data_IF_463825511721
#
_entry.id   IF_463825511721
#
_cell.length_a   1.000
_cell.length_b   1.000
_cell.length_c   1.000
_cell.angle_alpha   90.00
_cell.angle_beta   90.00
_cell.angle_gamma   90.00
#
_symmetry.space_group_name_H-M   'P 1'
#
loop_
_entity.id
_entity.type
_entity.pdbx_description
1 polymer ?
#
# COMPACT_ATOMS: atom_id res chain seq x y z
N UNK A 1 32.96 -15.10 -5.45
CA UNK A 1 31.77 -13.79 -5.92
C UNK A 1 31.31 -14.55 -4.44
N UNK A 2 30.52 -13.39 -3.82
CA UNK A 2 29.21 -13.38 -2.58
C UNK A 2 28.24 -13.95 -3.11
N UNK A 3 27.82 -15.19 -2.94
CA UNK A 3 26.42 -15.77 -3.34
C UNK A 3 25.20 -15.00 -1.94
N UNK A 4 24.21 -14.63 -2.79
CA UNK A 4 22.59 -14.32 -2.02
C UNK A 4 21.72 -15.53 -2.39
N UNK A 5 21.42 -15.89 -1.29
CA UNK A 5 19.97 -17.09 -0.96
C UNK A 5 18.81 -16.46 -0.78
N UNK A 6 17.45 -16.73 -1.62
CA UNK A 6 16.38 -16.36 -1.56
C UNK A 6 15.41 -17.95 -0.54
N UNK A 7 15.23 -18.05 0.36
CA UNK A 7 14.28 -19.48 1.21
C UNK A 7 12.73 -18.94 1.26
N UNK A 8 11.74 -19.66 0.86
CA UNK A 8 10.82 -19.71 1.21
C UNK A 8 10.07 -20.21 1.84
N UNK A 9 8.54 -20.12 2.69
CA UNK A 9 8.61 -20.78 4.15
C UNK A 9 8.03 -22.20 3.26
N UNK A 10 7.97 -22.44 1.81
CA UNK A 10 7.85 -24.07 1.45
C UNK A 10 8.94 -24.75 1.45
N UNK A 11 10.13 -24.31 1.67
CA UNK A 11 11.55 -24.60 1.34
C UNK A 11 12.25 -24.75 0.36
N UNK A 12 11.54 -23.95 -0.62
CA UNK A 12 12.03 -23.59 -2.49
C UNK A 12 12.89 -22.31 -1.74
N UNK A 13 13.97 -22.78 -3.10
CA UNK A 13 15.18 -21.89 -2.38
C UNK A 13 15.39 -21.23 -3.97
N UNK A 14 16.51 -20.16 -4.14
CA UNK A 14 17.18 -19.70 -5.17
C UNK A 14 18.03 -18.86 -5.10
N UNK A 15 19.20 -19.23 -5.23
CA UNK A 15 20.79 -18.69 -5.01
C UNK A 15 20.95 -17.83 -6.22
N UNK A 16 21.26 -16.58 -5.76
CA UNK A 16 21.43 -15.21 -6.71
C UNK A 16 22.39 -14.85 -6.41
N UNK A 17 22.95 -13.37 -6.43
CA UNK A 17 24.03 -12.58 -5.84
C UNK A 17 23.38 -11.50 -5.59
N UNK A 18 24.36 -11.01 -4.29
CA UNK A 18 23.61 -9.69 -3.43
C UNK A 18 23.61 -8.58 -4.15
N UNK A 19 22.19 -7.86 -3.80
CA UNK A 19 21.98 -6.44 -4.67
C UNK A 19 21.29 -5.71 -3.42
N UNK A 20 22.01 -4.52 -3.03
CA UNK A 20 21.72 -3.65 -1.89
C UNK A 20 22.40 -3.97 -0.80
N UNK A 21 22.17 -3.80 0.43
CA UNK A 21 23.07 -4.47 1.79
C UNK A 21 23.65 -5.65 1.94
N UNK A 22 24.49 -6.23 2.23
CA UNK A 22 24.50 -7.78 2.56
C UNK A 22 23.84 -7.53 4.23
N UNK A 23 23.17 -9.40 4.03
CA UNK A 23 23.27 -9.37 5.68
C UNK A 23 22.05 -10.58 5.44
N UNK A 24 20.73 -10.65 6.02
CA UNK A 24 19.83 -11.34 6.27
C UNK A 24 18.29 -9.67 6.84
N UNK A 25 17.43 -10.39 5.79
CA UNK A 25 15.79 -9.93 6.01
C UNK A 25 14.90 -11.18 5.89
N UNK A 26 13.79 -10.55 6.56
CA UNK A 26 12.36 -11.33 6.32
C UNK A 26 11.46 -10.73 6.47
N UNK A 27 10.42 -11.58 5.83
CA UNK A 27 9.25 -10.95 5.33
C UNK A 27 7.84 -11.52 4.91
N UNK A 28 6.82 -11.43 4.50
CA UNK A 28 6.06 -11.68 3.46
C UNK A 28 6.43 -11.29 2.04
N UNK A 29 6.97 -12.52 1.28
CA UNK A 29 7.48 -12.40 0.04
C UNK A 29 6.35 -12.11 -0.99
N UNK A 30 6.13 -10.82 -2.12
CA UNK A 30 5.17 -10.54 -2.68
C UNK A 30 5.91 -10.31 -4.29
N UNK A 31 5.14 -9.85 -5.23
CA UNK A 31 5.52 -9.34 -6.67
C UNK A 31 4.54 -8.47 -7.06
N UNK A 32 5.32 -7.32 -7.71
CA UNK A 32 4.37 -6.39 -8.67
C UNK A 32 4.94 -6.59 -9.71
N UNK A 33 3.64 -5.96 -10.69
CA UNK A 33 3.57 -6.04 -12.14
C UNK A 33 4.44 -4.96 -12.66
N UNK A 34 5.00 -3.64 -11.91
CA UNK A 34 4.80 -2.69 -12.29
C UNK A 34 6.71 -2.57 -13.20
N UNK A 35 6.29 -2.35 -14.84
CA UNK A 35 7.46 -2.27 -15.48
C UNK A 35 8.26 -0.45 -15.50
N UNK A 36 7.88 0.08 -14.55
CA UNK A 36 8.69 1.49 -14.16
C UNK A 36 8.07 1.84 -12.45
N UNK A 37 8.82 2.97 -12.47
CA UNK A 37 7.93 3.57 -10.93
C UNK A 37 8.52 2.59 -9.54
N UNK A 38 9.82 1.99 -9.83
CA UNK A 38 10.51 0.93 -8.98
C UNK A 38 10.83 2.10 -7.68
N UNK A 39 11.21 3.26 -7.95
CA UNK A 39 11.63 4.06 -6.34
C UNK A 39 10.11 4.30 -5.58
N UNK A 40 9.32 4.49 -6.57
CA UNK A 40 7.68 5.58 -5.35
C UNK A 40 7.46 3.98 -5.02
N UNK A 41 7.56 2.70 -5.70
CA UNK A 41 7.29 1.25 -5.00
C UNK A 41 7.98 0.79 -3.54
N UNK A 42 9.20 1.38 -3.79
CA UNK A 42 10.38 0.42 -2.78
C UNK A 42 9.89 1.78 -1.20
N UNK A 43 9.45 3.17 -1.34
CA UNK A 43 9.29 4.33 -0.99
C UNK A 43 7.57 3.92 -0.33
N UNK A 44 6.61 3.08 -0.69
CA UNK A 44 5.73 3.19 -0.32
C UNK A 44 5.47 2.84 1.02
N UNK A 45 5.02 3.07 1.90
CA UNK A 45 4.65 2.62 3.23
C UNK A 45 4.03 1.15 3.23
N UNK A 46 2.99 0.66 2.18
CA UNK A 46 2.20 -0.60 2.36
C UNK A 46 3.08 -1.64 2.35
N UNK A 47 4.47 -1.56 2.01
CA UNK A 47 5.23 -2.62 1.43
C UNK A 47 6.20 -3.08 2.80
N UNK A 48 5.68 -2.58 3.97
CA UNK A 48 6.77 -2.60 4.96
C UNK A 48 6.45 -4.12 5.38
N UNK A 49 7.46 -4.66 6.11
CA UNK A 49 7.64 -6.02 6.59
C UNK A 49 7.14 -6.58 5.08
N UNK A 50 7.52 -6.53 3.94
CA UNK A 50 7.48 -7.11 2.82
C UNK A 50 8.45 -7.18 1.94
N UNK A 51 8.74 -8.56 0.97
CA UNK A 51 9.94 -8.40 0.67
C UNK A 51 9.43 -8.67 -0.91
N UNK A 52 9.61 -7.45 -2.30
CA UNK A 52 9.16 -7.48 -3.00
C UNK A 52 10.01 -8.20 -4.44
N UNK A 53 9.01 -8.52 -5.28
CA UNK A 53 9.71 -9.46 -6.41
C UNK A 53 9.24 -8.49 -7.72
N UNK A 54 9.98 -7.66 -8.47
CA UNK A 54 9.98 -7.15 -9.85
C UNK A 54 9.70 -8.40 -11.20
N UNK A 55 8.54 -8.56 -11.17
CA UNK A 55 8.26 -8.94 -12.15
C UNK A 55 9.04 -8.37 -13.83
N UNK A 56 9.25 -7.45 -13.85
CA UNK A 56 9.82 -6.31 -14.77
C UNK A 56 11.85 -7.01 -14.69
N UNK A 57 12.09 -7.40 -15.32
CA UNK A 57 13.46 -8.02 -15.80
C UNK A 57 14.72 -7.09 -15.34
N UNK A 58 14.62 -5.74 -15.96
CA UNK A 58 15.81 -4.71 -15.68
C UNK A 58 15.29 -3.94 -14.88
N UNK A 59 15.54 -3.40 -13.48
CA UNK A 59 15.32 -2.59 -12.37
C UNK A 59 16.57 -1.82 -12.40
N UNK A 60 16.52 -0.15 -11.94
CA UNK A 60 17.32 0.44 -11.60
C UNK A 60 17.72 1.47 -13.00
N UNK A 61 17.06 1.24 -14.00
CA UNK A 61 17.69 1.83 -15.16
C UNK A 61 17.70 3.28 -15.34
N UNK A 62 16.68 3.83 -14.55
CA UNK A 62 16.79 5.27 -14.69
C UNK A 62 17.29 6.09 -13.14
N UNK A 63 18.21 4.89 -12.53
CA UNK A 63 18.84 5.37 -11.23
C UNK A 63 17.18 5.84 -10.13
N UNK A 64 18.13 6.71 -9.18
CA UNK A 64 17.14 7.55 -8.19
C UNK A 64 17.16 8.87 -8.11
N UNK A 65 16.39 9.84 -7.92
CA UNK A 65 16.39 10.84 -7.39
C UNK A 65 16.01 11.19 -6.19
N UNK A 66 15.59 12.64 -5.75
CA UNK A 66 15.10 12.98 -4.46
C UNK A 66 13.51 13.65 -4.35
N UNK A 67 13.09 13.59 -5.70
CA UNK A 67 11.58 13.56 -6.03
C UNK A 67 10.56 12.52 -6.27
N UNK A 68 10.69 11.86 -6.30
CA UNK A 68 9.82 10.16 -6.73
C UNK A 68 10.03 9.37 -5.40
N UNK A 69 10.43 10.05 -4.29
CA UNK A 69 9.93 9.47 -3.08
C UNK A 69 8.74 9.71 -2.47
N UNK A 70 7.89 8.32 -2.48
CA UNK A 70 6.64 8.55 -1.84
C UNK A 70 6.64 8.20 -0.41
N UNK A 71 7.37 8.70 0.55
CA UNK A 71 7.36 8.44 1.83
C UNK A 71 8.95 8.95 2.44
N UNK A 72 9.56 9.30 3.55
CA UNK A 72 10.52 9.63 4.08
C UNK A 72 12.01 8.53 3.54
N UNK A 73 11.74 7.36 3.37
CA UNK A 73 12.50 6.28 3.07
C UNK A 73 11.77 4.94 2.95
N UNK A 74 12.97 3.90 2.28
CA UNK A 74 12.54 2.60 1.92
C UNK A 74 11.80 1.61 2.59
N UNK A 75 10.48 1.24 2.50
CA UNK A 75 9.97 0.40 3.41
C UNK A 75 10.17 -0.68 3.05
N UNK A 76 10.44 -1.60 2.28
CA UNK A 76 10.44 -2.75 1.53
C UNK A 76 11.25 -3.49 2.86
N UNK A 77 11.15 -4.96 3.19
CA UNK A 77 11.95 -5.34 4.13
C UNK A 77 12.99 -6.01 2.86
N UNK A 78 13.14 -6.25 1.94
CA UNK A 78 14.04 -6.71 1.21
C UNK A 78 13.79 -6.75 -0.62
N UNK A 79 14.57 -6.73 -1.28
CA UNK A 79 14.24 -6.49 -2.57
C UNK A 79 14.90 -7.98 -3.54
N UNK A 80 13.91 -7.96 -5.11
CA UNK A 80 14.29 -9.00 -5.13
C UNK A 80 14.23 -8.73 -6.69
N UNK A 81 15.28 -8.87 -7.44
CA UNK A 81 15.60 -8.53 -9.01
C UNK A 81 15.95 -9.83 -10.16
N UNK A 82 15.62 -9.40 -11.44
CA UNK A 82 16.21 -10.75 -12.59
C UNK A 82 17.42 -9.88 -12.68
N UNK A 83 17.36 -8.63 -13.51
CA UNK A 83 18.77 -8.00 -13.51
C UNK A 83 18.99 -6.76 -13.37
N UNK A 84 19.71 -6.14 -12.69
CA UNK A 84 19.83 -5.05 -11.87
C UNK A 84 20.23 -4.17 -13.19
N UNK A 85 20.36 -2.75 -13.00
CA UNK A 85 21.13 -1.92 -14.45
C UNK A 85 22.23 -1.92 -13.75
N UNK A 86 23.29 -2.20 -14.89
CA UNK A 86 24.82 -1.87 -14.72
C UNK A 86 24.81 -0.52 -14.71
N UNK A 87 24.21 0.61 -15.24
CA UNK A 87 24.20 1.94 -15.08
C UNK A 87 22.66 2.47 -15.18
N UNK A 88 23.23 3.53 -14.28
CA UNK A 88 22.10 4.21 -14.51
C UNK A 88 21.58 5.17 -15.58
N UNK A 89 20.54 5.61 -16.71
CA UNK A 89 20.74 6.27 -17.44
C UNK A 89 19.61 7.19 -17.39
N UNK A 90 19.14 8.32 -16.73
CA UNK A 90 18.26 9.18 -16.92
C UNK A 90 18.50 10.40 -16.73
N UNK A 91 18.12 11.64 -17.25
CA UNK A 91 18.85 12.99 -17.02
C UNK A 91 18.35 13.21 -15.16
N UNK A 92 17.65 12.99 -14.75
CA UNK A 92 16.58 13.06 -13.26
C UNK A 92 17.74 12.14 -12.55
N UNK A 93 18.33 11.39 -12.47
CA UNK A 93 19.27 10.14 -11.80
C UNK A 93 20.17 10.90 -10.90
N UNK A 94 20.46 10.95 -9.91
CA UNK A 94 21.11 11.28 -8.77
C UNK A 94 22.31 10.44 -8.19
N UNK A 95 21.78 9.60 -8.42
CA UNK A 95 22.29 7.90 -7.48
C UNK A 95 21.68 6.86 -8.28
N UNK A 96 22.66 5.70 -7.81
CA UNK A 96 21.96 4.30 -8.96
C UNK A 96 20.69 3.17 -7.33
N UNK A 97 20.38 2.61 -8.04
CA UNK A 97 19.71 2.11 -7.32
C UNK A 97 20.20 0.88 -5.77
N UNK A 98 21.20 0.68 -5.91
CA UNK A 98 22.20 0.00 -5.46
C UNK A 98 22.74 0.52 -4.17
N UNK A 99 23.23 1.30 -4.83
CA UNK A 99 23.95 2.56 -4.18
C UNK A 99 23.04 3.27 -2.81
N UNK A 100 21.71 3.34 -3.59
CA UNK A 100 20.52 3.51 -2.11
C UNK A 100 19.89 2.64 -1.31
N UNK A 101 19.75 1.13 -2.13
CA UNK A 101 19.47 0.12 -1.05
C UNK A 101 20.79 -0.21 0.13
N UNK A 102 22.16 -0.28 -0.44
CA UNK A 102 23.48 -0.23 0.77
C UNK A 102 22.78 1.12 1.64
N UNK A 103 22.96 2.57 1.02
CA UNK A 103 23.13 3.81 2.38
C UNK A 103 21.35 3.12 2.87
N UNK A 104 20.37 2.89 3.09
CA UNK A 104 19.29 2.11 3.54
C UNK A 104 19.65 0.93 4.07
N UNK A 105 20.29 -0.04 3.86
CA UNK A 105 20.27 -1.33 4.86
C UNK A 105 19.17 -2.13 4.23
N UNK A 106 19.09 -1.88 2.90
CA UNK A 106 18.09 -2.99 2.52
C UNK A 106 18.62 -4.29 1.77
N UNK A 107 18.66 -5.37 2.34
CA UNK A 107 18.81 -6.18 2.08
C UNK A 107 18.00 -6.63 0.59
N UNK A 108 18.74 -7.62 -0.49
CA UNK A 108 18.16 -7.82 -1.82
C UNK A 108 19.33 -8.68 -2.50
N UNK A 109 18.59 -9.34 -3.37
CA UNK A 109 18.93 -10.60 -4.20
C UNK A 109 18.40 -10.11 -6.02
N UNK A 110 19.55 -10.49 -6.33
CA UNK A 110 19.79 -10.17 -8.29
C UNK A 110 20.33 -11.40 -8.75
N UNK A 111 20.10 -11.46 -10.03
CA UNK A 111 20.19 -12.89 -10.70
C UNK A 111 19.45 -14.29 -10.88
N UNK A 112 18.12 -13.85 -9.93
CA UNK A 112 17.18 -15.18 -9.46
C UNK A 112 16.52 -15.25 -11.07
N UNK A 113 15.13 -16.49 -10.95
CA UNK A 113 14.29 -16.44 -12.27
C UNK A 113 12.95 -15.80 -11.45
N UNK A 114 13.19 -14.35 -11.62
CA UNK A 114 11.58 -13.63 -10.98
C UNK A 114 10.84 -14.63 -11.19
N UNK A 115 10.71 -15.01 -12.56
CA UNK A 115 9.05 -15.59 -13.46
C UNK A 115 8.81 -16.71 -12.72
N UNK A 116 9.91 -17.47 -12.58
CA UNK A 116 9.60 -19.06 -11.88
C UNK A 116 8.90 -18.37 -10.29
N UNK A 117 9.56 -17.52 -10.34
CA UNK A 117 9.08 -17.09 -8.16
C UNK A 117 8.10 -16.70 -8.41
N UNK A 118 7.71 -15.61 -9.45
CA UNK A 118 6.29 -15.36 -9.41
C UNK A 118 5.41 -16.03 -10.19
N UNK A 119 5.23 -16.78 -10.39
CA UNK A 119 4.40 -18.25 -11.29
C UNK A 119 3.87 -19.30 -10.19
N UNK A 120 5.55 -19.25 -9.07
CA UNK A 120 5.11 -20.11 -7.61
C UNK A 120 4.46 -19.12 -6.45
N UNK A 121 4.78 -18.09 -5.79
CA UNK A 121 3.64 -16.99 -5.42
C UNK A 121 1.87 -16.95 -5.60
N UNK A 122 2.08 -17.09 -6.98
CA UNK A 122 0.74 -16.57 -7.80
C UNK A 122 -0.06 -18.68 -7.34
N UNK A 123 0.44 -19.42 -7.86
CA UNK A 123 -0.09 -20.65 -7.30
C UNK A 123 -0.07 -21.74 -6.18
N UNK A 124 0.64 -20.91 -5.40
CA UNK A 124 1.24 -21.07 -3.86
C UNK A 124 0.85 -20.50 -2.72
N UNK A 125 0.08 -19.12 -3.08
CA UNK A 125 -0.29 -18.08 -2.53
C UNK A 125 1.04 -16.83 -2.06
N UNK A 126 1.38 -16.17 -1.50
CA UNK A 126 2.24 -14.99 -0.85
C UNK A 126 2.51 -15.92 0.60
N UNK A 127 3.61 -15.78 0.80
CA UNK A 127 4.46 -16.78 2.23
C UNK A 127 5.05 -15.83 2.78
N UNK A 128 6.00 -16.74 3.81
CA UNK A 128 7.22 -15.75 4.44
C UNK A 128 8.46 -16.16 4.04
N UNK A 129 9.35 -15.32 3.45
CA UNK A 129 10.72 -15.60 2.92
C UNK A 129 11.44 -15.03 4.00
N UNK A 130 13.01 -15.22 3.30
CA UNK A 130 13.83 -14.62 4.06
C UNK A 130 15.41 -14.32 2.92
N UNK A 131 15.93 -13.71 2.78
CA UNK A 131 17.34 -13.76 2.06
C UNK A 131 18.35 -13.28 3.04
N UNK A 132 19.40 -14.34 2.45
CA UNK A 132 20.42 -14.24 2.94
C UNK A 132 21.61 -13.94 2.46
N UNK A 133 22.85 -13.37 2.40
CA UNK A 133 23.83 -12.84 2.10
C UNK A 133 25.16 -13.04 2.80
N UNK A 134 26.32 -12.98 2.58
CA UNK A 134 27.51 -12.02 3.69
C UNK A 134 27.77 -13.24 4.63
N UNK A 135 27.63 -12.34 5.79
CA UNK A 135 28.16 -12.94 7.12
C UNK A 135 26.58 -14.03 7.47
N UNK A 136 25.70 -13.69 7.02
CA UNK A 136 23.93 -14.23 7.63
C UNK A 136 24.02 -15.80 6.95
N UNK A 137 24.98 -15.34 5.52
CA UNK A 137 24.78 -16.90 4.73
C UNK A 137 26.35 -18.42 5.26
N UNK A 138 26.78 -17.67 6.05
CA UNK A 138 27.88 -18.58 6.59
C UNK A 138 28.04 -18.72 7.86
N UNK A 139 28.89 -20.56 8.57
CA UNK A 139 28.22 -20.57 9.55
C UNK A 139 29.92 -19.63 10.40
N UNK A 140 29.94 -20.64 11.68
CA UNK A 140 31.58 -20.07 12.10
C UNK A 140 32.28 -20.62 11.66
N UNK A 141 32.38 -21.25 10.74
CA UNK A 141 33.79 -22.10 10.35
C UNK A 141 34.14 -21.49 8.46
N UNK A 142 33.16 -20.48 8.36
CA UNK A 142 33.03 -19.67 7.34
C UNK A 142 32.25 -20.91 5.85
N UNK A 143 31.53 -21.82 6.49
CA UNK A 143 30.46 -22.57 5.27
C UNK A 143 29.51 -22.15 5.03
N UNK A 144 29.14 -22.43 4.03
CA UNK A 144 27.78 -22.06 3.61
C UNK A 144 26.57 -22.60 4.87
N UNK A 145 25.71 -22.29 5.16
CA UNK A 145 24.84 -22.75 6.27
C UNK A 145 23.61 -23.66 5.92
N UNK A 146 23.78 -24.60 6.16
CA UNK A 146 22.42 -25.44 5.76
C UNK A 146 21.24 -25.10 5.34
N UNK A 147 20.75 -25.27 4.25
CA UNK A 147 19.11 -24.92 3.69
C UNK A 147 17.78 -25.02 4.98
N UNK A 148 18.48 -26.05 5.70
CA UNK A 148 17.76 -26.02 6.73
C UNK A 148 17.25 -25.20 8.01
N UNK A 149 18.82 -24.44 8.37
CA UNK A 149 18.68 -23.37 9.44
C UNK A 149 17.89 -22.35 8.82
N UNK A 150 18.09 -21.87 7.24
CA UNK A 150 17.90 -20.49 6.63
C UNK A 150 16.54 -20.96 6.68
N UNK A 151 15.57 -22.12 6.56
CA UNK A 151 14.37 -22.13 6.50
C UNK A 151 13.65 -22.13 7.96
N UNK A 152 14.29 -22.36 8.79
CA UNK A 152 14.10 -22.32 10.18
C UNK A 152 13.85 -20.73 10.52
N UNK A 153 14.65 -19.82 10.20
CA UNK A 153 14.64 -18.52 10.40
C UNK A 153 13.59 -17.89 9.56
N UNK A 154 12.92 -18.12 8.70
CA UNK A 154 12.10 -17.94 7.72
C UNK A 154 10.68 -18.51 8.19
N UNK A 155 10.56 -19.69 8.57
CA UNK A 155 9.25 -20.25 9.74
C UNK A 155 9.11 -19.56 10.82
N UNK A 156 10.36 -18.71 11.62
CA UNK A 156 10.22 -17.73 13.01
C UNK A 156 9.73 -16.83 12.77
N UNK A 157 9.57 -16.72 11.21
CA UNK A 157 9.20 -15.03 10.81
C UNK A 157 7.23 -14.37 11.46
N UNK A 158 7.00 -13.47 11.98
CA UNK A 158 5.45 -13.66 12.08
C UNK A 158 4.89 -13.59 10.54
N UNK A 159 4.15 -13.74 10.59
CA UNK A 159 3.21 -13.79 9.69
C UNK A 159 2.75 -12.61 9.67
N UNK A 160 1.82 -11.87 7.90
CA UNK A 160 1.18 -10.42 8.11
C UNK A 160 -0.12 -10.77 8.48
N UNK A 161 -0.53 -12.18 8.52
CA UNK A 161 -2.27 -12.04 9.17
C UNK A 161 -2.70 -11.87 10.52
N UNK A 162 -3.31 -10.55 10.89
CA UNK A 162 -3.36 -9.96 12.47
C UNK A 162 -2.15 -9.35 12.63
N UNK A 163 -1.08 -8.82 11.78
CA UNK A 163 -0.27 -7.83 12.26
C UNK A 163 -0.88 -6.31 11.98
N UNK A 164 -0.91 -5.98 12.45
CA UNK A 164 -1.10 -4.16 13.02
C UNK A 164 0.43 -3.47 12.76
N UNK A 165 0.61 -2.65 11.83
CA UNK A 165 1.57 -2.23 11.00
C UNK A 165 1.92 -0.34 11.05
N UNK A 166 -0.35 -0.26 10.70
CA UNK A 166 0.06 1.20 10.59
C UNK A 166 0.70 2.30 11.23
N UNK A 167 0.78 1.94 12.31
CA UNK A 167 1.58 3.14 13.80
C UNK A 167 3.03 2.89 13.23
N UNK A 168 3.47 1.81 13.13
CA UNK A 168 4.94 1.74 12.41
C UNK A 168 5.16 2.67 11.35
N UNK A 169 4.61 2.80 10.41
CA UNK A 169 4.77 3.72 9.63
C UNK A 169 4.25 5.04 9.51
N UNK A 170 2.89 5.42 10.52
CA UNK A 170 3.01 6.61 10.35
C UNK A 170 3.35 8.02 11.01
N UNK A 171 3.25 9.37 10.21
CA UNK A 171 3.93 10.28 10.97
C UNK A 171 4.32 10.28 12.43
N UNK A 172 5.01 10.17 12.72
CA UNK A 172 5.23 10.78 14.94
C UNK A 172 4.44 12.62 15.08
N UNK A 173 4.46 13.41 14.14
CA UNK A 173 3.96 14.92 14.51
C UNK A 173 3.07 15.19 13.16
N UNK A 174 2.52 15.40 13.74
CA UNK A 174 0.66 16.11 12.45
C UNK A 174 1.56 17.29 11.97
N UNK A 175 1.30 17.24 10.39
CA UNK A 175 2.08 18.45 9.62
C UNK A 175 0.90 19.08 8.46
N UNK A 176 1.17 19.91 7.40
CA UNK A 176 -0.07 20.79 7.17
C UNK A 176 0.85 20.48 5.89
N UNK A 177 0.07 20.01 4.48
CA UNK A 177 0.10 20.48 3.27
C UNK A 177 -0.73 21.81 2.98
N UNK A 178 -0.12 22.77 2.70
CA UNK A 178 -0.74 24.27 2.20
C UNK A 178 -1.05 23.85 0.88
N UNK A 179 -2.72 24.55 0.74
CA UNK A 179 -3.48 24.61 -0.65
C UNK A 179 -2.26 24.85 -1.60
N UNK A 180 -2.44 24.75 -3.03
CA UNK A 180 -1.71 25.37 -3.95
C UNK A 180 -3.01 26.24 -4.84
N UNK A 181 -2.56 27.24 -4.56
CA UNK A 181 -3.88 28.63 -5.20
C UNK A 181 -4.80 28.85 -4.49
N UNK A 182 -6.04 28.76 -4.64
CA UNK A 182 -7.10 29.43 -3.86
C UNK A 182 -7.24 28.14 -2.95
N UNK A 183 -7.49 28.50 -1.48
CA UNK A 183 -7.97 27.64 -0.18
C UNK A 183 -9.22 27.41 -0.80
N UNK A 184 -10.21 25.92 -0.80
CA UNK A 184 -11.22 25.94 -0.96
C UNK A 184 -11.72 25.02 0.01
N UNK A 185 -11.13 23.99 0.36
CA UNK A 185 -11.44 22.81 1.55
C UNK A 185 -10.47 22.99 2.70
N UNK A 186 -10.51 22.62 3.45
CA UNK A 186 -9.73 21.52 4.47
C UNK A 186 -9.79 20.25 4.63
N UNK A 187 -9.29 19.47 4.72
CA UNK A 187 -8.95 17.61 5.24
C UNK A 187 -8.41 17.71 6.28
N UNK A 188 -8.72 16.49 7.19
CA UNK A 188 -7.92 16.11 8.15
C UNK A 188 -7.84 14.30 7.55
N UNK A 189 -6.66 14.35 6.95
CA UNK A 189 -5.81 12.64 6.40
C UNK A 189 -5.10 12.24 8.21
N UNK A 190 -5.35 11.02 8.61
CA UNK A 190 -4.98 10.04 9.36
C UNK A 190 -4.30 9.47 8.74
N UNK A 191 -3.34 9.46 9.04
CA UNK A 191 -1.98 8.79 8.32
C UNK A 191 -1.29 7.24 9.00
N UNK A 192 -1.91 6.34 7.97
CA UNK A 192 -1.55 4.94 8.14
C UNK A 192 -0.69 4.24 7.35
N UNK A 193 0.32 5.05 6.99
CA UNK A 193 1.32 4.95 5.82
C UNK A 193 1.05 5.98 4.62
N UNK A 194 0.61 7.23 4.92
CA UNK A 194 0.34 7.85 3.44
C UNK A 194 1.23 7.53 2.59
N UNK A 195 1.31 7.99 1.53
CA UNK A 195 1.61 8.33 0.43
C UNK A 195 1.65 9.55 0.14
N UNK A 196 2.87 10.62 -0.24
CA UNK A 196 3.09 11.71 -0.16
C UNK A 196 2.03 12.17 -1.77
N UNK A 197 2.55 11.43 -2.64
CA UNK A 197 1.32 12.05 -3.31
C UNK A 197 -0.30 12.43 -3.05
N UNK A 198 -0.53 11.57 -2.57
CA UNK A 198 -2.17 11.89 -1.93
C UNK A 198 -2.43 13.83 -1.33
N UNK A 199 -1.48 13.67 -0.61
CA UNK A 199 -1.79 14.86 0.36
C UNK A 199 -1.42 15.86 -1.20
N UNK A 200 -0.68 15.74 -1.47
CA UNK A 200 -0.10 16.52 -3.06
C UNK A 200 -1.43 17.14 -4.12
N UNK A 201 -2.13 16.08 -4.39
CA UNK A 201 -2.85 15.77 -5.01
C UNK A 201 -4.64 16.40 -4.46
N UNK A 202 -4.38 16.09 -3.48
CA UNK A 202 -5.56 17.21 -2.65
C UNK A 202 -5.05 19.15 -2.64
N UNK A 203 -3.93 18.84 -2.42
CA UNK A 203 -3.22 20.51 -2.52
C UNK A 203 -3.96 20.93 -3.82
N UNK A 204 -3.31 20.41 -5.19
CA UNK A 204 -3.29 20.33 -6.50
C UNK A 204 -4.76 21.48 -6.46
N UNK A 205 -5.99 21.04 -5.78
CA UNK A 205 -7.17 21.34 -5.73
C UNK A 205 -7.53 22.32 -4.48
N UNK A 206 -6.58 22.95 -4.27
CA UNK A 206 -6.99 24.19 -3.18
C UNK A 206 -7.55 23.35 -2.19
N UNK A 207 -7.22 22.17 -1.75
CA UNK A 207 -7.64 21.63 -0.10
C UNK A 207 -6.38 21.37 0.67
N UNK A 208 -6.51 22.51 1.98
CA UNK A 208 -5.03 22.17 3.08
C UNK A 208 -5.77 20.47 3.68
N UNK A 209 -4.88 20.45 3.18
CA UNK A 209 -4.37 18.67 4.45
C UNK A 209 -3.84 18.88 5.41
N UNK A 210 -4.80 18.81 6.71
CA UNK A 210 -4.11 18.27 7.88
C UNK A 210 -3.60 16.91 7.89
N UNK A 211 -2.12 16.70 7.78
CA UNK A 211 -1.65 15.10 8.29
C UNK A 211 -1.28 14.58 9.51
N UNK A 212 -2.64 13.63 10.14
CA UNK A 212 -2.43 13.40 11.47
C UNK A 212 -1.94 12.09 12.16
N UNK A 213 -1.16 11.92 13.29
CA UNK A 213 -0.64 10.07 13.42
C UNK A 213 -1.82 9.32 13.55
N UNK A 214 -1.19 8.18 13.15
CA UNK A 214 -2.36 6.86 13.05
C UNK A 214 -3.18 6.85 14.26
N UNK A 215 -2.79 7.09 15.76
CA UNK A 215 -3.02 7.11 16.95
C UNK A 215 -4.32 8.49 17.38
N UNK A 216 -4.57 9.85 15.84
CA UNK A 216 -5.07 10.16 16.12
C UNK A 216 -6.66 10.19 16.86
N UNK A 217 -7.13 11.49 17.96
CA UNK A 217 -8.37 11.00 18.40
C UNK A 217 -9.36 11.77 17.54
N UNK A 218 -10.56 11.60 18.05
CA UNK A 218 -12.03 12.71 17.28
C UNK A 218 -11.74 13.92 17.30
N UNK A 219 -11.16 14.36 18.81
CA UNK A 219 -10.85 15.72 19.42
C UNK A 219 -9.72 16.39 18.75
N UNK A 220 -8.83 15.64 18.33
CA UNK A 220 -7.52 15.90 17.01
C UNK A 220 -8.15 15.98 15.97
N UNK A 221 -8.71 15.27 15.12
CA UNK A 221 -9.46 15.49 14.00
C UNK A 221 -10.40 16.77 14.08
N UNK A 222 -11.29 17.18 14.82
CA UNK A 222 -12.19 18.34 15.22
C UNK A 222 -11.33 19.15 14.80
N UNK A 223 -10.20 19.41 15.38
CA UNK A 223 -9.53 20.28 16.41
C UNK A 223 -9.36 21.06 14.43
N UNK A 224 -8.88 20.19 13.57
CA UNK A 224 -8.33 20.92 12.22
C UNK A 224 -9.29 21.58 11.65
N UNK A 225 -10.94 21.68 12.37
CA UNK A 225 -12.74 21.89 11.49
C UNK A 225 -12.23 21.67 10.35
N UNK A 226 -12.57 20.26 10.16
CA UNK A 226 -11.71 19.47 8.85
C UNK A 226 -13.63 19.57 8.14
N UNK A 227 -13.52 20.40 6.70
CA UNK A 227 -14.63 19.81 5.80
C UNK A 227 -14.78 18.21 5.04
N UNK A 228 -13.63 17.43 5.56
CA UNK A 228 -13.78 16.34 5.12
C UNK A 228 -12.52 15.28 6.33
N UNK A 229 -12.82 14.12 6.10
CA UNK A 229 -11.56 13.18 6.85
C UNK A 229 -11.33 12.29 5.74
N UNK A 230 -10.24 12.05 5.40
CA UNK A 230 -9.94 11.35 4.71
C UNK A 230 -8.48 9.58 5.63
N UNK A 231 -8.93 8.73 4.75
CA UNK A 231 -7.78 7.44 5.64
C UNK A 231 -6.75 7.00 4.82
N UNK A 232 -5.97 7.31 5.18
CA UNK A 232 -4.91 6.76 3.51
C UNK A 232 -4.65 5.12 3.41
N UNK A 233 -3.85 4.89 2.60
CA UNK A 233 -3.41 3.59 2.68
C UNK A 233 -2.24 3.21 3.60
N UNK A 234 -1.93 2.16 3.97
CA UNK A 234 -1.32 1.55 4.89
C UNK A 234 -0.89 -0.11 4.79
N UNK A 235 0.25 -0.44 5.40
CA UNK A 235 0.60 -1.78 5.74
C UNK A 235 -0.26 -2.64 6.73
N UNK A 236 -0.20 -3.96 6.30
CA UNK A 236 -1.05 -4.53 7.97
C UNK A 236 -2.46 -5.40 7.86
N UNK A 237 -3.24 -6.07 8.99
CA UNK A 237 -4.39 -6.71 8.59
C UNK A 237 -5.17 -5.47 8.73
N UNK A 238 -6.38 -5.48 8.43
CA UNK A 238 -7.74 -4.70 8.63
C UNK A 238 -7.69 -4.85 9.62
N UNK A 239 -8.33 -6.27 10.16
CA UNK A 239 -8.97 -6.90 11.18
C UNK A 239 -8.09 -6.60 12.55
N UNK A 240 -7.00 -6.03 12.27
CA UNK A 240 -6.32 -5.86 13.86
C UNK A 240 -7.10 -4.59 14.49
N UNK A 241 -7.25 -3.68 13.20
CA UNK A 241 -7.00 -2.04 13.61
C UNK A 241 -8.70 -1.48 13.96
N UNK A 242 -8.20 -1.78 15.51
CA UNK A 242 -9.33 -1.22 16.42
C UNK A 242 -9.70 -0.18 16.43
N UNK A 243 -8.35 1.28 16.89
CA UNK A 243 -8.75 2.19 17.27
C UNK A 243 -9.01 3.16 15.66
N UNK A 244 -8.74 2.57 14.55
CA UNK A 244 -8.93 3.53 13.03
C UNK A 244 -10.61 3.21 13.08
N UNK A 245 -11.01 1.65 13.59
CA UNK A 245 -12.60 1.64 12.93
C UNK A 245 -13.16 2.58 14.35
N UNK A 246 -12.69 2.19 15.47
CA UNK A 246 -13.95 3.74 16.21
C UNK A 246 -13.72 4.82 15.24
N UNK A 247 -12.49 5.09 15.62
CA UNK A 247 -12.41 6.88 15.05
C UNK A 247 -13.21 7.18 13.42
N UNK A 248 -13.44 5.68 12.55
CA UNK A 248 -13.68 6.21 11.65
C UNK A 248 -15.71 6.43 11.84
N UNK A 249 -15.74 5.48 12.94
CA UNK A 249 -17.27 5.40 13.07
C UNK A 249 -17.67 6.69 13.96
N UNK A 250 -16.85 7.25 14.57
CA UNK A 250 -16.93 8.83 15.29
C UNK A 250 -16.81 9.90 14.05
N UNK A 251 -16.41 9.73 12.98
CA UNK A 251 -16.63 10.72 11.60
C UNK A 251 -17.58 10.47 11.22
N UNK A 252 -18.06 8.85 10.81
CA UNK A 252 -19.60 8.36 10.58
C UNK A 252 -20.44 9.39 11.01
N UNK A 253 -21.33 9.08 12.28
CA UNK A 253 -21.67 9.57 13.37
C UNK A 253 -21.83 10.77 12.93
N UNK A 254 -20.90 11.48 12.86
CA UNK A 254 -21.30 13.13 12.30
C UNK A 254 -21.29 13.60 11.30
N UNK A 255 -21.51 12.66 10.10
CA UNK A 255 -21.79 12.66 8.80
C UNK A 255 -21.03 13.79 8.22
N UNK A 256 -19.74 13.69 8.66
CA UNK A 256 -18.23 14.37 8.09
C UNK A 256 -18.00 13.73 6.55
N UNK A 257 -18.03 14.81 6.22
CA UNK A 257 -17.50 13.92 4.11
C UNK A 257 -16.13 13.06 4.35
N UNK A 258 -16.47 11.53 3.83
CA UNK A 258 -15.25 10.39 4.04
C UNK A 258 -14.69 10.47 2.82
N UNK A 259 -13.40 10.40 2.60
CA UNK A 259 -12.44 9.20 1.57
C UNK A 259 -11.59 8.43 2.40
N UNK A 260 -11.95 7.02 1.60
CA UNK A 260 -10.70 6.30 2.36
C UNK A 260 -10.05 5.34 0.96
N UNK A 261 -8.75 5.24 1.08
CA UNK A 261 -7.89 4.80 -0.34
C UNK A 261 -7.33 3.78 0.52
N UNK A 262 -7.52 2.10 -0.52
CA UNK A 262 -6.56 1.05 0.31
C UNK A 262 -6.61 0.54 1.70
N UNK A 263 -6.09 0.95 2.24
CA UNK A 263 -6.21 0.47 3.61
C UNK A 263 -7.91 0.81 4.44
N UNK A 264 -7.69 2.43 4.05
CA UNK A 264 -9.07 3.38 4.15
C UNK A 264 -10.53 2.99 3.62
N UNK A 265 -10.33 1.94 2.34
CA UNK A 265 -11.02 1.16 1.81
C UNK A 265 -11.66 0.13 2.95
N UNK A 266 -10.93 -0.72 3.12
CA UNK A 266 -11.04 -2.05 4.19
C UNK A 266 -11.45 -1.06 5.78
N UNK A 267 -11.23 -0.37 6.15
CA UNK A 267 -11.27 -0.21 7.54
C UNK A 267 -12.73 0.94 7.24
N UNK A 268 -13.59 1.45 5.44
CA UNK A 268 -14.58 1.44 5.93
C UNK A 268 -15.42 0.50 5.50
N UNK A 269 -15.18 -0.57 5.07
CA UNK A 269 -15.71 -2.14 4.90
C UNK A 269 -16.15 -2.60 6.57
N UNK A 270 -15.46 -2.42 7.32
CA UNK A 270 -15.25 -2.66 8.50
C UNK A 270 -16.20 -1.71 9.73
N UNK A 271 -15.81 -0.50 9.48
CA UNK A 271 -16.54 0.40 10.14
C UNK A 271 -18.29 0.21 9.88
N UNK A 272 -18.44 -0.35 8.83
CA UNK A 272 -19.84 -0.50 8.21
C UNK A 272 -20.21 -1.82 8.55
N UNK A 273 -19.10 -2.48 9.48
CA UNK A 273 -19.94 -3.89 9.68
C UNK A 273 -19.60 -4.96 8.65
N UNK A 274 -18.66 -4.90 7.58
CA UNK A 274 -18.45 -5.93 6.59
C UNK A 274 -17.06 -6.73 7.01
N UNK A 275 -17.20 -8.05 6.29
CA UNK A 275 -15.84 -8.68 6.59
C UNK A 275 -14.85 -8.28 5.94
N UNK A 276 -13.52 -8.71 5.99
CA UNK A 276 -12.10 -8.73 5.19
C UNK A 276 -11.96 -10.27 5.45
N UNK A 277 -11.11 -10.79 4.07
CA UNK A 277 -10.50 -11.16 3.70
C UNK A 277 -9.19 -11.41 2.76
N UNK A 278 -7.75 -12.43 3.35
CA UNK A 278 -6.92 -12.15 2.43
C UNK A 278 -6.76 -13.07 1.07
N UNK A 279 -6.67 -12.13 0.12
CA UNK A 279 -6.35 -12.76 -1.13
C UNK A 279 -4.95 -13.54 -0.83
N UNK A 280 -5.34 -14.78 -1.87
CA UNK A 280 -4.19 -15.29 -2.47
C UNK A 280 -2.55 -15.11 -2.94
N UNK A 281 -2.92 -14.35 -3.67
CA UNK A 281 -1.37 -13.28 -3.74
C UNK A 281 -1.28 -11.41 -3.70
N UNK A 282 -2.92 -11.62 -3.53
CA UNK A 282 -3.35 -9.71 -3.79
C UNK A 282 -2.95 -8.83 -5.24
N UNK A 283 -3.35 -7.69 -4.92
CA UNK A 283 -3.18 -7.20 -6.49
C UNK A 283 -2.20 -5.87 -6.38
N UNK A 284 -0.78 -6.31 -7.02
CA UNK A 284 0.04 -5.26 -6.90
C UNK A 284 0.98 -4.89 -8.36
N UNK A 285 0.80 -4.14 -8.79
CA UNK A 285 0.86 -3.75 -9.98
C UNK A 285 0.14 -2.54 -10.75
N UNK A 286 0.27 -2.00 -11.95
CA UNK A 286 -0.05 -0.55 -12.49
C UNK A 286 -0.99 -1.15 -13.53
N UNK A 287 -1.44 -1.86 -13.65
CA UNK A 287 -2.29 -2.57 -15.00
C UNK A 287 -2.97 -3.18 -14.63
N UNK A 288 -4.25 -2.49 -12.82
CA UNK A 288 -5.32 -3.78 -13.27
C UNK A 288 -6.70 -2.93 -13.45
N UNK A 289 -7.41 -3.74 -14.14
CA UNK A 289 -8.81 -3.20 -14.77
C UNK A 289 -9.86 -3.03 -14.03
N UNK A 290 -10.30 -1.76 -13.63
CA UNK A 290 -11.28 -1.54 -12.40
C UNK A 290 -13.02 -0.88 -13.36
N UNK A 291 -13.71 -1.70 -13.10
CA UNK A 291 -14.62 -0.64 -13.46
C UNK A 291 -15.62 0.40 -12.55
N UNK A 292 -15.82 1.32 -12.61
CA UNK A 292 -17.32 2.18 -11.83
C UNK A 292 -18.40 1.79 -12.31
N UNK A 293 -18.80 1.02 -11.43
CA UNK A 293 -20.39 0.34 -11.77
C UNK A 293 -21.11 1.50 -11.82
N UNK A 294 -21.42 2.91 -11.61
CA UNK A 294 -22.05 3.59 -11.60
C UNK A 294 -22.55 4.28 -12.95
N UNK A 295 -21.23 4.23 -13.92
CA UNK A 295 -20.95 5.09 -14.90
C UNK A 295 -20.53 3.67 -15.98
N UNK A 296 -20.26 2.62 -15.72
CA UNK A 296 -19.94 1.54 -16.77
C UNK A 296 -18.43 2.12 -17.55
N UNK A 297 -17.65 2.94 -17.00
CA UNK A 297 -16.27 3.16 -17.17
C UNK A 297 -15.40 2.37 -16.70
N UNK A 298 -14.30 1.67 -17.30
CA UNK A 298 -13.11 0.93 -17.10
C UNK A 298 -12.29 1.66 -17.10
N UNK A 299 -11.25 1.61 -15.75
CA UNK A 299 -10.18 2.69 -15.55
C UNK A 299 -8.88 1.74 -15.25
N UNK A 300 -7.82 2.09 -15.90
CA UNK A 300 -6.44 1.02 -15.24
C UNK A 300 -6.08 1.83 -13.97
N UNK A 301 -5.80 1.37 -13.35
CA UNK A 301 -5.20 1.60 -11.57
C UNK A 301 -4.26 1.32 -11.20
N UNK A 302 -3.80 1.70 -10.60
CA UNK A 302 -2.34 0.88 -9.54
C UNK A 302 -2.80 0.65 -8.41
N UNK A 303 -2.60 -0.97 -8.15
CA UNK A 303 -2.75 -1.61 -6.93
C UNK A 303 -1.61 -1.92 -5.70
N UNK A 304 -1.61 -1.80 -4.36
CA UNK A 304 -0.97 -2.51 -3.54
C UNK A 304 -1.91 -3.08 -2.45
N UNK A 305 -2.10 -4.21 -2.66
CA UNK A 305 -2.96 -5.11 -1.51
C UNK A 305 -3.27 -6.19 -1.17
N UNK A 306 -2.82 -7.00 -0.34
CA UNK A 306 -3.10 -8.20 -0.03
C UNK A 306 -4.55 -8.55 0.72
N UNK A 307 -5.36 -8.10 1.18
CA UNK A 307 -6.36 -7.69 1.77
C UNK A 307 -7.87 -7.35 0.98
N UNK A 308 -8.87 -7.71 1.02
CA UNK A 308 -9.88 -7.22 0.31
C UNK A 308 -11.29 -6.57 1.12
N UNK A 309 -12.35 -6.18 0.88
CA UNK A 309 -13.51 -5.92 1.83
C UNK A 309 -14.49 -7.21 1.37
N UNK A 310 -15.33 -8.29 1.83
CA UNK A 310 -16.33 -8.57 2.06
C UNK A 310 -17.81 -8.12 1.97
N UNK A 311 -17.75 -7.40 0.67
CA UNK A 311 -19.44 -7.19 0.23
C UNK A 311 -20.16 -7.65 -0.51
N UNK A 312 -21.57 -7.90 -0.54
CA UNK A 312 -22.65 -8.62 -1.96
C UNK A 312 -22.22 -7.55 -3.07
N UNK A 313 -21.71 -7.86 -3.76
CA UNK A 313 -21.08 -7.70 -5.24
C UNK A 313 -22.71 -7.08 -5.84
N UNK A 314 -23.89 -7.34 -5.96
CA UNK A 314 -24.93 -7.57 -6.60
C UNK A 314 -26.09 -6.70 -5.67
N UNK A 315 -26.30 -5.16 -5.87
CA UNK A 315 -27.65 -4.37 -5.87
C UNK A 315 -27.08 -3.29 -4.54
N UNK A 316 -28.19 -2.71 -3.89
CA UNK A 316 -27.52 -2.26 -2.87
C UNK A 316 -27.88 -3.31 -1.13
N UNK A 317 -26.72 -3.23 -0.33
CA UNK A 317 -26.82 -3.71 0.87
C UNK A 317 -27.35 -2.52 2.12
N UNK A 318 -27.71 -3.20 3.07
CA UNK A 318 -28.06 -2.50 4.04
C UNK A 318 -26.43 -2.62 4.83
N UNK A 319 -25.71 -1.51 5.52
CA UNK A 319 -24.64 -1.70 6.46
C UNK A 319 -24.98 -2.78 7.69
N UNK A 320 -23.96 -3.85 7.88
CA UNK A 320 -24.37 -4.61 8.75
C UNK A 320 -24.02 -4.21 10.26
N UNK A 321 -23.39 -2.85 10.44
CA UNK A 321 -23.20 -2.81 11.92
C UNK A 321 -24.02 -2.26 12.56
N UNK A 322 -24.60 -2.71 13.67
CA UNK A 322 -25.69 -2.13 14.72
C UNK A 322 -27.19 -1.83 13.94
N UNK A 323 -27.11 -3.21 13.26
CA UNK A 323 -28.50 -3.23 12.69
C UNK A 323 -28.53 -2.38 11.92
N UNK A 324 -27.90 -2.04 10.84
CA UNK A 324 -27.93 -1.05 9.61
C UNK A 324 -28.02 0.39 10.46
N UNK A 325 -27.51 0.51 10.79
CA UNK A 325 -27.33 1.97 11.71
C UNK A 325 -26.28 3.17 10.36
N UNK A 326 -25.67 2.57 9.61
CA UNK A 326 -25.56 4.02 8.66
C UNK A 326 -26.13 3.06 7.44
N UNK A 327 -27.06 2.73 7.27
CA UNK A 327 -28.07 2.86 6.42
C UNK A 327 -27.43 1.91 4.80
N UNK A 328 -27.66 2.07 3.46
CA UNK A 328 -27.33 1.71 2.61
C UNK A 328 -26.40 1.99 2.21
N UNK A 329 -25.48 0.95 1.50
CA UNK A 329 -24.07 0.75 0.73
C UNK A 329 -24.20 -0.17 -0.30
N UNK A 330 -23.41 -0.13 -1.29
CA UNK A 330 -23.03 -0.34 -2.22
C UNK A 330 -21.65 -0.23 -3.17
N UNK A 331 -21.46 -1.97 -3.93
CA UNK A 331 -19.63 -1.72 -3.98
C UNK A 331 -19.63 -0.85 -5.80
N UNK A 332 -19.51 0.25 -5.45
CA UNK A 332 -18.95 0.96 -6.29
C UNK A 332 -18.15 1.09 -7.53
N UNK A 333 -17.07 0.23 -7.08
CA UNK A 333 -16.24 -0.28 -7.93
C UNK A 333 -15.67 -1.84 -7.46
N UNK A 334 -15.60 -2.75 -8.93
CA UNK A 334 -15.09 -4.02 -8.94
C UNK A 334 -13.95 -4.45 -9.87
N UNK A 335 -13.01 -5.04 -9.58
CA UNK A 335 -11.54 -5.69 -10.30
C UNK A 335 -12.20 -6.91 -11.54
N UNK A 336 -12.08 -6.25 -12.61
CA UNK A 336 -12.34 -7.20 -14.00
C UNK A 336 -11.75 -8.33 -14.30
N UNK A 337 -10.62 -8.46 -13.53
CA UNK A 337 -10.04 -10.07 -13.64
C UNK A 337 -10.80 -11.37 -12.49
N UNK A 338 -11.00 -11.06 -11.61
CA UNK A 338 -11.63 -11.38 -10.32
C UNK A 338 -12.35 -11.20 -9.37
N UNK A 339 -13.10 -10.20 -9.67
CA UNK A 339 -14.59 -9.76 -9.02
C UNK A 339 -14.19 -9.45 -7.65
N UNK A 340 -12.97 -8.91 -7.65
CA UNK A 340 -12.63 -8.36 -6.17
C UNK A 340 -13.55 -6.84 -5.66
N UNK A 341 -13.73 -6.49 -4.72
CA UNK A 341 -14.68 -5.37 -4.01
C UNK A 341 -13.29 -4.58 -4.25
N UNK A 342 -13.26 -3.07 -5.54
CA UNK A 342 -12.71 -2.05 -5.69
C UNK A 342 -12.84 -0.46 -5.04
N UNK A 343 -14.10 -0.74 -4.40
CA UNK A 343 -14.60 0.56 -3.56
C UNK A 343 -15.50 0.37 -3.45
N UNK A 344 -16.40 1.26 -1.94
CA UNK A 344 -17.64 0.86 -1.72
C UNK A 344 -18.27 2.61 -1.31
N UNK A 345 -19.36 2.95 -1.51
CA UNK A 345 -19.92 4.06 -1.26
C UNK A 345 -21.33 3.92 -0.29
N UNK A 346 -21.45 4.93 0.48
CA UNK A 346 -22.37 5.10 1.37
C UNK A 346 -23.52 5.80 0.64
N UNK A 347 -24.98 5.10 0.68
CA UNK A 347 -26.10 5.91 -0.06
C UNK A 347 -26.70 7.28 0.88
N UNK A 348 -26.42 6.57 2.46
CA UNK A 348 -27.68 7.66 3.03
C UNK A 348 -26.48 8.47 4.27
N UNK A 349 -25.09 7.79 3.58
CA UNK A 349 -23.92 9.29 4.25
C UNK A 349 -23.00 9.60 3.35
N UNK A 350 -22.31 10.80 3.44
CA UNK A 350 -21.37 11.50 2.51
C UNK A 350 -20.24 10.38 2.97
N UNK A 351 -20.10 9.41 2.16
CA UNK A 351 -18.92 8.64 2.46
C UNK A 351 -18.64 7.39 1.16
N UNK A 352 -17.37 7.39 0.96
CA UNK A 352 -17.06 6.16 -0.10
C UNK A 352 -15.63 5.77 -0.15
N UNK A 353 -14.90 4.51 -0.74
CA UNK A 353 -13.62 4.27 -0.46
C UNK A 353 -13.34 3.44 -1.82
N UNK A 354 -11.88 3.77 -2.19
CA UNK A 354 -11.76 2.99 -3.22
C UNK A 354 -10.48 2.05 -2.82
N UNK A 355 -10.29 0.84 -3.22
CA UNK A 355 -9.20 -0.53 -2.81
C UNK A 355 -8.12 0.02 -3.61
N UNK A 356 -7.58 1.00 -4.62
CA UNK A 356 -6.68 1.01 -5.46
C UNK A 356 -6.12 2.65 -5.08
N UNK A 357 -5.42 2.68 -5.88
CA UNK A 357 -4.59 4.14 -5.66
C UNK A 357 -4.78 5.62 -6.42
N UNK A 358 -5.59 6.00 -6.16
CA UNK A 358 -5.76 7.39 -7.19
C UNK A 358 -4.90 8.00 -7.52
N UNK A 359 -3.86 8.31 -6.35
CA UNK A 359 -2.96 8.91 -6.26
C UNK A 359 -1.99 8.92 -7.53
N UNK A 360 -1.72 7.64 -7.71
CA UNK A 360 -0.93 6.62 -8.99
C UNK A 360 0.53 7.02 -7.82
N UNK A 361 1.32 7.73 -8.71
CA UNK A 361 2.78 7.13 -8.06
C UNK A 361 3.34 5.99 -7.53
N UNK A 362 3.53 4.80 -8.14
CA UNK A 362 3.22 5.19 -9.84
C UNK A 362 2.48 4.57 -10.04
N UNK A 363 2.23 4.59 -11.82
CA UNK A 363 1.11 4.36 -12.28
C UNK A 363 0.23 4.93 -13.31
N UNK A 364 -1.03 4.31 -13.79
CA UNK A 364 -1.72 5.64 -14.72
C UNK A 364 -2.89 6.42 -13.83
N UNK A 365 -3.32 7.61 -14.47
CA UNK A 365 -3.83 8.38 -13.76
C UNK A 365 -5.69 9.01 -13.82
N UNK A 366 -5.81 7.49 -14.52
CA UNK A 366 -7.39 6.94 -14.83
C UNK A 366 -8.29 7.50 -13.72
N UNK A 367 -8.19 7.37 -12.73
CA UNK A 367 -8.69 7.36 -11.21
C UNK A 367 -8.58 8.34 -10.65
N UNK A 368 -8.04 9.89 -11.38
CA UNK A 368 -7.36 10.81 -10.38
C UNK A 368 -8.54 11.65 -9.86
N UNK A 369 -9.99 11.24 -11.05
CA UNK A 369 -11.09 12.35 -10.85
C UNK A 369 -12.17 11.93 -9.34
N UNK A 370 -11.26 10.90 -8.58
CA UNK A 370 -11.84 10.99 -7.10
C UNK A 370 -11.63 11.67 -6.25
N UNK A 371 -10.55 12.41 -6.45
CA UNK A 371 -10.06 13.28 -5.52
C UNK A 371 -11.17 14.69 -5.90
N UNK A 372 -11.23 14.81 -7.32
CA UNK A 372 -12.64 16.15 -7.51
C UNK A 372 -14.01 15.23 -7.36
N UNK A 373 -14.37 14.12 -7.24
CA UNK A 373 -15.56 13.62 -6.25
C UNK A 373 -15.55 14.10 -4.82
N UNK A 374 -14.38 14.01 -4.19
CA UNK A 374 -14.52 14.20 -2.64
C UNK A 374 -14.90 15.48 -1.98
N UNK A 375 -13.68 16.40 -3.07
CA UNK A 375 -13.87 18.14 -2.95
C UNK A 375 -15.70 17.88 -3.20
N UNK A 376 -16.65 17.82 -4.26
CA UNK A 376 -17.63 17.74 -4.46
C UNK A 376 -18.41 17.63 -3.82
N UNK A 377 -18.31 16.33 -2.76
CA UNK A 377 -18.49 15.71 -1.80
C UNK A 377 -18.53 16.93 -0.42
N UNK A 378 -17.50 17.56 -0.59
CA UNK A 378 -17.18 18.50 0.63
C UNK A 378 -18.12 19.68 0.24
N UNK A 379 -17.83 20.49 -0.62
CA UNK A 379 -18.62 21.42 -1.30
C UNK A 379 -20.05 21.41 -1.24
N UNK A 380 -20.84 19.99 -1.34
CA UNK A 380 -22.08 20.18 -1.66
C UNK A 380 -22.60 19.89 -0.29
N UNK A 381 -21.80 19.45 0.76
CA UNK A 381 -22.57 19.73 1.98
C UNK A 381 -22.63 21.45 2.59
N UNK A 382 -21.26 22.23 2.59
CA UNK A 382 -21.09 23.35 3.10
C UNK A 382 -22.40 24.11 2.54
N UNK A 383 -22.66 24.21 0.97
CA UNK A 383 -24.04 24.72 0.35
C UNK A 383 -25.43 24.02 1.64
N UNK A 384 -25.44 22.95 2.38
CA UNK A 384 -26.44 23.06 2.45
C UNK A 384 -26.93 23.13 4.01
N UNK A 385 -25.61 23.27 4.86
CA UNK A 385 -25.73 23.55 5.77
C UNK A 385 -25.59 25.45 5.73
#
# INVERSE_FOLDING_TARGET
MTDAVLVLEDGRTFTGRPYGAEGSTLGEIVFNTGMTGYQETLTDPSYHRQIVVMTAPHIGNTGVNDEDDESARIWVAGYVVRDPARRASNWRSVRTLDEDLVAQGIVGISEIDTRALTRHLRERGVMRAGIFSGAALVDADGERRAEHELLAAVLDAPAMVGADLAGEVSTDTAYVVEPIGEHVATVAAVDLGIKAMTPQRLAERGVRVHVLPSDATIEEVLATSPDGVFFSNGPGDPAAATHEIELLRDVLDRRIPFFGICYGNQLLGRALGYGTYKLGYGHRGVNQPVMDRATGKVEITAHNHGFAVDAPLDGESVAPHDGGRYGRVVVSHVDLNDDVVEGLRALDLPAFSVQYHPEAAAGPHDAAYLFDRFLDLMTAQKGAA
#
